data_IF_271241223615
#
_entry.id   IF_271241223615
#
_cell.length_a   1.000
_cell.length_b   1.000
_cell.length_c   1.000
_cell.angle_alpha   90.00
_cell.angle_beta   90.00
_cell.angle_gamma   90.00
#
_symmetry.space_group_name_H-M   'P 1'
#
loop_
_entity.id
_entity.type
_entity.pdbx_description
1 polymer ?
#
# COMPACT_ATOMS: atom_id res chain seq x y z
N UNK A 1 -9.75 6.35 -16.11
CA UNK A 1 -8.94 5.30 -15.21
C UNK A 1 -7.67 4.48 -16.26
N UNK A 2 -7.37 4.74 -16.93
CA UNK A 2 -6.15 3.51 -17.62
C UNK A 2 -6.20 1.98 -17.35
N UNK A 3 -6.73 0.95 -18.41
CA UNK A 3 -6.62 -0.29 -18.17
C UNK A 3 -5.56 -0.98 -17.01
N UNK A 4 -4.53 -0.19 -16.67
CA UNK A 4 -2.90 -0.53 -15.90
C UNK A 4 -3.79 -0.50 -14.50
N UNK A 5 -4.40 0.50 -14.07
CA UNK A 5 -5.03 1.15 -12.98
C UNK A 5 -5.93 0.25 -12.37
N UNK A 6 -6.85 -0.28 -13.31
CA UNK A 6 -7.80 -1.15 -12.56
C UNK A 6 -6.86 -2.83 -12.45
N UNK A 7 -6.01 -2.96 -13.15
CA UNK A 7 -5.12 -4.35 -13.28
C UNK A 7 -4.13 -4.07 -11.62
N UNK A 8 -3.67 -2.93 -10.88
CA UNK A 8 -3.33 -2.44 -9.80
C UNK A 8 -4.08 -2.79 -8.78
N UNK A 9 -5.18 -1.79 -9.31
CA UNK A 9 -6.45 -2.37 -8.07
C UNK A 9 -6.87 -3.40 -7.50
N UNK A 10 -7.16 -4.59 -8.77
CA UNK A 10 -7.37 -5.37 -8.44
C UNK A 10 -6.27 -6.57 -7.90
N UNK A 11 -5.13 -6.26 -8.00
CA UNK A 11 -4.15 -6.83 -7.49
C UNK A 11 -3.73 -6.27 -6.01
N UNK A 12 -4.03 -4.91 -6.13
CA UNK A 12 -3.90 -4.54 -4.63
C UNK A 12 -5.53 -5.35 -3.58
N UNK A 13 -6.54 -5.50 -4.16
CA UNK A 13 -7.59 -6.50 -3.33
C UNK A 13 -7.40 -7.57 -3.12
N UNK A 14 -6.95 -8.47 -4.08
CA UNK A 14 -6.42 -9.56 -3.85
C UNK A 14 -5.22 -9.97 -2.80
N UNK A 15 -4.28 -8.85 -2.85
CA UNK A 15 -3.49 -8.51 -1.75
C UNK A 15 -3.76 -8.35 -0.32
N UNK A 16 -5.15 -7.38 -0.45
CA UNK A 16 -5.27 -7.27 1.19
C UNK A 16 -6.19 -8.41 1.78
N UNK A 17 -6.72 -9.60 0.81
CA UNK A 17 -7.42 -10.65 1.03
C UNK A 17 -6.61 -11.39 1.88
N UNK A 18 -5.24 -11.34 0.93
CA UNK A 18 -4.04 -12.49 1.12
C UNK A 18 -3.23 -12.43 2.88
N UNK A 19 -3.47 -10.83 3.15
CA UNK A 19 -2.60 -10.41 4.44
C UNK A 19 -3.66 -10.12 5.86
N UNK A 20 -2.78 -10.76 6.95
CA UNK A 20 -2.89 -10.57 7.89
C UNK A 20 -2.95 -9.55 8.76
N UNK A 21 -4.06 -8.99 9.37
CA UNK A 21 -3.29 -7.66 10.78
C UNK A 21 -1.89 -8.18 11.32
N UNK A 22 -0.73 -8.73 11.21
CA UNK A 22 -0.18 -9.25 11.81
C UNK A 22 1.07 -9.19 11.67
N UNK A 23 2.40 -8.70 12.12
CA UNK A 23 3.81 -8.98 11.69
C UNK A 23 4.51 -9.94 10.97
N UNK A 24 4.20 -10.82 10.89
CA UNK A 24 4.46 -12.32 10.45
C UNK A 24 4.56 -11.53 8.56
N UNK A 25 3.48 -11.19 7.69
CA UNK A 25 3.22 -10.52 6.79
C UNK A 25 3.69 -9.02 6.62
N UNK A 26 4.32 -8.27 7.54
CA UNK A 26 5.11 -7.27 7.16
C UNK A 26 6.19 -7.35 5.59
N UNK A 27 6.68 -8.32 5.38
CA UNK A 27 7.92 -8.30 4.32
C UNK A 27 6.70 -8.46 2.99
N UNK A 28 5.61 -9.12 2.79
CA UNK A 28 4.75 -9.63 2.11
C UNK A 28 4.41 -7.89 1.48
N UNK A 29 3.97 -6.84 2.51
CA UNK A 29 3.89 -6.10 2.19
C UNK A 29 5.12 -4.94 1.33
N UNK A 30 6.15 -5.17 1.94
CA UNK A 30 7.11 -4.44 1.72
C UNK A 30 7.63 -4.84 -0.04
N UNK A 31 7.34 -6.03 -0.04
CA UNK A 31 7.59 -6.06 -1.70
C UNK A 31 6.74 -5.64 -2.60
N UNK A 32 5.50 -5.80 -1.94
CA UNK A 32 3.85 -5.24 -2.62
C UNK A 32 4.18 -4.01 -3.11
N UNK A 33 4.78 -3.07 -1.66
CA UNK A 33 4.92 -1.13 -1.68
C UNK A 33 6.34 -1.37 -2.88
N UNK A 34 6.94 -2.20 -3.45
CA UNK A 34 8.47 -1.83 -3.80
C UNK A 34 7.84 -2.28 -5.48
N UNK A 35 7.12 -2.91 -5.47
CA UNK A 35 6.38 -3.45 -6.81
C UNK A 35 5.53 -2.11 -7.66
N UNK A 36 5.31 -1.57 -6.65
CA UNK A 36 4.16 -0.37 -7.14
C UNK A 36 5.88 0.52 -7.27
N UNK A 37 6.58 0.48 -6.48
CA UNK A 37 7.65 1.83 -6.66
C UNK A 37 7.72 1.49 -8.63
N UNK A 38 8.15 0.42 -8.60
CA UNK A 38 9.02 -0.16 -9.78
C UNK A 38 7.77 -0.30 -11.23
N UNK A 39 6.66 0.66 -11.13
CA UNK A 39 6.01 1.04 -12.31
C UNK A 39 6.13 2.60 -12.54
N UNK A 40 6.55 2.56 -13.91
CA UNK A 40 6.96 3.50 -14.74
C UNK A 40 6.50 4.28 -16.02
N UNK A 41 4.89 3.57 -16.20
CA UNK A 41 4.23 3.72 -17.42
C UNK A 41 3.06 4.98 -16.71
N UNK A 42 3.17 4.75 -15.43
CA UNK A 42 1.80 5.30 -14.98
C UNK A 42 2.52 5.73 -13.13
N UNK A 43 1.43 6.65 -12.37
CA UNK A 43 2.07 6.62 -11.26
C UNK A 43 0.57 5.68 -10.20
N UNK A 44 1.38 5.18 -9.66
CA UNK A 44 0.39 4.15 -8.88
C UNK A 44 -0.20 4.87 -7.55
N UNK A 45 -1.45 4.23 -6.93
CA UNK A 45 -1.92 5.01 -5.96
C UNK A 45 -1.59 4.54 -4.66
N UNK A 46 -0.64 4.87 -4.79
CA UNK A 46 0.47 4.43 -3.42
C UNK A 46 0.30 4.89 -2.18
N UNK A 47 -0.30 6.24 -1.77
CA UNK A 47 -1.05 7.19 -1.04
C UNK A 47 -2.60 6.31 -0.40
N UNK A 48 -3.11 5.85 -1.52
CA UNK A 48 -4.61 5.30 -1.11
C UNK A 48 -4.33 4.00 -0.54
N UNK A 49 -3.13 2.92 -1.10
CA UNK A 49 -2.92 1.92 -0.38
C UNK A 49 -2.43 2.06 0.45
N UNK A 50 -1.03 3.31 1.03
CA UNK A 50 -1.00 3.32 2.57
C UNK A 50 -1.70 3.47 3.25
N UNK A 51 -2.43 4.14 3.07
CA UNK A 51 -3.65 4.86 3.84
C UNK A 51 -4.84 4.15 4.20
N UNK A 52 -4.74 3.11 3.57
CA UNK A 52 -5.87 1.72 3.41
C UNK A 52 -5.33 1.09 4.80
N UNK A 53 -4.18 0.57 4.21
CA UNK A 53 -3.34 -0.54 5.03
C UNK A 53 -2.62 -0.01 6.93
N UNK A 54 -2.79 1.99 6.74
CA UNK A 54 -2.61 2.19 7.85
C UNK A 54 -3.55 2.07 8.98
N UNK A 55 -4.91 2.31 8.45
CA UNK A 55 -6.05 2.70 8.81
C UNK A 55 -6.90 0.49 9.03
N UNK A 56 -6.90 -0.42 7.77
CA UNK A 56 -7.64 -1.49 7.88
C UNK A 56 -6.59 -2.19 8.79
N UNK A 57 -4.84 -2.31 8.54
CA UNK A 57 -3.78 -2.97 9.39
C UNK A 57 -3.29 -2.45 10.46
N UNK A 58 -4.16 -1.50 11.46
CA UNK A 58 -2.59 -1.04 12.06
C UNK A 58 -1.82 -1.64 12.85
N UNK A 59 -1.64 -2.93 13.36
CA UNK A 59 -0.74 -3.91 13.90
C UNK A 59 0.43 -3.65 12.43
N UNK A 60 0.05 -4.58 11.97
CA UNK A 60 0.95 -4.68 10.26
C UNK A 60 1.97 -3.64 10.18
N UNK A 61 0.70 -2.20 9.88
CA UNK A 61 1.10 -1.05 9.38
C UNK A 61 2.63 -0.68 10.36
N UNK A 62 2.29 -0.70 11.78
CA UNK A 62 3.04 -0.53 13.26
C UNK A 62 4.59 -0.79 12.89
N UNK A 63 4.21 -2.24 13.12
CA UNK A 63 5.66 -3.07 12.37
C UNK A 63 6.27 -2.60 11.30
N UNK A 64 5.28 -2.40 9.59
CA UNK A 64 6.09 -1.85 8.69
C UNK A 64 7.11 -0.73 8.80
N UNK A 65 6.19 0.54 9.90
CA UNK A 65 7.39 1.87 10.44
C UNK A 65 8.69 1.52 10.78
N UNK A 66 8.46 0.47 11.88
CA UNK A 66 9.97 -0.06 12.71
C UNK A 66 10.89 -0.86 11.46
N UNK A 67 10.84 -1.28 10.73
CA UNK A 67 11.07 -2.69 9.59
C UNK A 67 12.08 -1.38 8.47
N UNK A 68 11.42 -0.71 8.04
CA UNK A 68 11.70 0.32 6.92
C UNK A 68 12.74 1.12 7.38
N UNK A 69 13.91 1.62 6.66
CA UNK A 69 15.03 1.86 6.70
C UNK A 69 14.65 3.26 6.60
N UNK A 70 15.33 4.40 7.23
CA UNK A 70 14.84 6.13 6.97
C UNK A 70 15.70 6.32 5.41
N UNK A 71 16.63 5.73 4.89
CA UNK A 71 17.44 6.12 3.11
C UNK A 71 16.41 5.40 2.17
N UNK A 72 15.53 4.56 2.54
CA UNK A 72 14.55 3.83 1.85
C UNK A 72 13.14 4.68 1.38
N UNK A 73 13.03 4.97 -0.30
CA UNK A 73 11.73 5.59 -0.45
C UNK A 73 10.77 5.15 -0.01
N UNK A 74 10.10 4.18 0.59
CA UNK A 74 9.02 3.74 1.29
C UNK A 74 9.11 4.31 2.54
N UNK A 75 10.05 5.11 3.16
CA UNK A 75 10.26 5.52 4.55
C UNK A 75 9.44 6.79 4.20
N UNK A 76 8.77 7.71 2.79
CA UNK A 76 8.58 8.42 2.79
C UNK A 76 7.24 8.36 2.68
N UNK A 77 6.78 7.09 1.81
CA UNK A 77 5.62 6.90 1.25
C UNK A 77 4.82 6.59 2.32
N UNK A 78 5.49 5.52 3.15
CA UNK A 78 4.54 5.38 4.49
C UNK A 78 4.18 6.55 5.63
N UNK A 79 5.00 7.86 5.32
CA UNK A 79 4.13 8.93 6.32
C UNK A 79 3.16 9.49 5.19
N UNK A 80 3.20 9.71 4.05
CA UNK A 80 1.59 9.86 3.43
C UNK A 80 0.81 9.21 3.95
N UNK A 81 -0.55 10.08 3.85
CA UNK A 81 -1.59 9.97 4.72
C UNK A 81 -2.93 10.64 3.70
N UNK A 82 -4.08 10.01 3.43
CA UNK A 82 -5.07 10.88 3.41
C UNK A 82 -6.51 10.61 3.74
N UNK A 83 -7.36 11.36 3.19
CA UNK A 83 -8.91 10.85 3.95
C UNK A 83 -9.02 8.86 3.44
N UNK A 84 -9.09 8.92 4.76
CA UNK A 84 -10.02 6.79 4.15
C UNK A 84 -10.70 6.86 2.94
N UNK A 85 -12.26 7.78 3.52
CA UNK A 85 -13.14 7.71 2.10
C UNK A 85 -12.75 7.90 0.61
N UNK A 86 -12.35 9.01 0.95
CA UNK A 86 -11.89 9.46 -0.25
C UNK A 86 -10.50 8.20 -1.25
N UNK A 87 -9.75 7.51 -0.20
CA UNK A 87 -8.74 6.53 -0.70
C UNK A 87 -9.12 5.07 -1.25
N UNK A 88 -10.37 4.72 -0.59
CA UNK A 88 -11.69 3.73 -0.67
C UNK A 88 -12.17 4.02 -2.20
N UNK A 89 -12.38 5.07 -2.17
CA UNK A 89 -13.13 5.41 -3.33
C UNK A 89 -12.23 5.82 -4.46
N UNK A 90 -11.15 6.29 -4.90
CA UNK A 90 -10.22 6.27 -5.72
C UNK A 90 -9.87 4.76 -6.49
N UNK A 91 -9.57 3.87 -5.27
CA UNK A 91 -9.25 2.79 -5.48
C UNK A 91 -10.68 1.64 -5.68
N UNK A 92 -12.10 2.43 -6.16
CA UNK A 92 -13.07 1.79 -6.18
C UNK A 92 -13.24 0.66 -5.35
N UNK A 93 -12.96 0.54 -4.36
CA UNK A 93 -13.29 0.08 -2.99
C UNK A 93 -14.27 0.18 -1.69
#
# INVERSE_FOLDING_TARGET
MSEYDQTIIKEFNSFLEEITDHRKDVYKVIDFLNTLLRVKNTIPPTVEVVTILRNERPILFQSLKQIISPVSPLYMIIKLDMDLDEAKKRLAL
#
